data_IF_405549025557
#
_entry.id   IF_405549025557
#
_cell.length_a   1.000
_cell.length_b   1.000
_cell.length_c   1.000
_cell.angle_alpha   90.00
_cell.angle_beta   90.00
_cell.angle_gamma   90.00
#
_symmetry.space_group_name_H-M   'P 1'
#
loop_
_entity.id
_entity.type
_entity.pdbx_description
1 polymer ?
#
# COMPACT_ATOMS: atom_id res chain seq x y z
N UNK A 1 -8.04 8.21 -0.03
CA UNK A 1 -7.12 9.44 -0.10
C UNK A 1 -7.19 9.93 1.46
N UNK A 2 -5.82 10.87 1.87
CA UNK A 2 -5.47 11.61 2.97
C UNK A 2 -7.28 12.38 3.14
N UNK A 3 -7.65 12.20 4.24
CA UNK A 3 -8.76 12.64 4.62
C UNK A 3 -10.06 12.07 4.98
N UNK A 4 -10.08 10.81 4.19
CA UNK A 4 -11.50 10.41 4.08
C UNK A 4 -11.17 9.05 5.07
N UNK A 5 -12.07 8.33 5.21
CA UNK A 5 -12.29 7.38 6.38
C UNK A 5 -11.35 5.95 5.80
N UNK A 6 -10.69 5.15 6.91
CA UNK A 6 -9.80 4.53 6.91
C UNK A 6 -10.83 3.30 5.79
N UNK A 7 -9.65 2.96 4.87
CA UNK A 7 -9.62 1.71 4.08
C UNK A 7 -10.83 0.51 4.76
N UNK A 8 -11.78 0.45 3.34
CA UNK A 8 -13.06 -0.43 4.00
C UNK A 8 -12.06 -2.15 3.43
N UNK A 9 -11.30 -2.73 4.46
CA UNK A 9 -10.75 -3.69 3.99
C UNK A 9 -11.94 -5.18 3.56
N UNK A 10 -13.11 -5.05 4.26
CA UNK A 10 -13.70 -6.27 3.90
C UNK A 10 -14.55 -5.90 2.67
N UNK A 11 -14.72 -4.71 2.36
CA UNK A 11 -15.02 -4.45 0.57
C UNK A 11 -13.87 -4.61 -0.58
N UNK A 12 -12.98 -4.48 -0.29
CA UNK A 12 -11.67 -4.96 -0.78
C UNK A 12 -11.52 -6.30 -1.22
N UNK A 13 -11.57 -6.56 0.07
CA UNK A 13 -12.04 -8.73 -0.03
C UNK A 13 -12.75 -9.07 -1.02
N UNK A 14 -14.38 -8.64 -0.69
CA UNK A 14 -15.28 -9.06 -1.85
C UNK A 14 -14.80 -8.54 -2.94
N UNK A 15 -14.13 -7.26 -3.41
CA UNK A 15 -14.42 -7.03 -5.05
C UNK A 15 -12.96 -7.64 -5.70
N UNK A 16 -12.09 -7.77 -4.96
CA UNK A 16 -11.12 -8.72 -5.49
C UNK A 16 -10.94 -10.05 -4.67
N UNK A 17 -11.76 -10.60 -5.18
CA UNK A 17 -12.15 -12.26 -4.17
C UNK A 17 -11.11 -13.28 -4.64
N UNK A 18 -11.55 -13.16 -5.83
CA UNK A 18 -10.07 -14.21 -6.68
C UNK A 18 -9.07 -14.17 -6.65
N UNK A 19 -8.47 -12.68 -6.33
CA UNK A 19 -7.16 -12.01 -6.44
C UNK A 19 -6.23 -12.28 -4.98
N UNK A 20 -7.68 -11.91 -4.20
CA UNK A 20 -7.30 -11.94 -2.82
C UNK A 20 -7.23 -13.52 -1.57
N UNK A 21 -6.31 -13.79 -1.90
CA UNK A 21 -5.96 -15.43 -0.57
C UNK A 21 -6.82 -14.75 1.14
N UNK A 22 -6.26 -14.02 1.43
CA UNK A 22 -6.20 -13.37 2.66
C UNK A 22 -6.22 -11.78 3.24
N UNK A 23 -6.75 -12.01 4.33
CA UNK A 23 -6.15 -10.85 4.84
C UNK A 23 -5.83 -10.54 6.19
N UNK A 24 -4.68 -10.28 6.79
CA UNK A 24 -4.32 -10.87 8.02
C UNK A 24 -4.24 -9.55 8.87
N UNK A 25 -4.93 -9.30 10.40
CA UNK A 25 -4.50 -7.96 10.94
C UNK A 25 -3.64 -7.32 11.07
N UNK A 26 -2.22 -7.57 10.94
CA UNK A 26 -1.23 -7.14 10.96
C UNK A 26 -0.46 -6.62 9.78
N UNK A 27 0.57 -5.48 10.16
CA UNK A 27 1.36 -5.00 9.34
C UNK A 27 2.93 -5.85 8.85
N UNK A 28 3.48 -4.70 8.06
CA UNK A 28 5.11 -5.88 8.01
C UNK A 28 5.77 -5.71 9.56
N UNK A 29 5.65 -5.16 10.77
CA UNK A 29 6.02 -5.03 12.08
C UNK A 29 5.38 -5.89 12.77
N UNK A 30 4.10 -6.72 12.76
CA UNK A 30 3.91 -7.61 13.22
C UNK A 30 2.56 -6.76 14.64
N UNK A 31 2.47 -5.83 14.20
CA UNK A 31 1.61 -4.70 14.78
C UNK A 31 0.25 -4.92 14.69
N UNK A 32 -0.73 -5.18 15.30
CA UNK A 32 -2.25 -5.08 15.54
C UNK A 32 -2.72 -3.47 14.96
N UNK A 33 -4.00 -3.37 14.49
CA UNK A 33 -4.59 -2.03 14.28
C UNK A 33 -5.12 -1.76 16.05
N UNK A 34 -5.04 -0.46 15.99
CA UNK A 34 -5.55 0.29 17.31
C UNK A 34 -6.36 1.65 16.69
N UNK A 35 -6.64 2.30 17.58
CA UNK A 35 -7.56 3.57 17.62
C UNK A 35 -6.99 4.61 16.51
N UNK A 36 -5.51 4.72 16.59
CA UNK A 36 -4.77 5.75 15.36
C UNK A 36 -4.38 5.15 14.26
N UNK A 37 -4.53 3.79 14.32
CA UNK A 37 -4.04 3.45 13.00
C UNK A 37 -4.66 2.15 12.26
N UNK A 38 -5.28 2.04 11.22
CA UNK A 38 -4.89 0.22 10.62
C UNK A 38 -4.19 -0.11 9.88
N UNK A 39 -3.75 -1.16 10.03
CA UNK A 39 -3.16 -2.55 10.00
C UNK A 39 -3.35 -3.33 9.71
N UNK A 40 -3.26 -3.99 8.25
CA UNK A 40 -3.67 -5.51 7.57
C UNK A 40 -2.48 -5.55 6.68
N UNK A 41 -2.15 -6.99 6.16
CA UNK A 41 -1.29 -7.50 4.82
C UNK A 41 -2.50 -8.14 4.37
N UNK A 42 -2.45 -7.48 3.43
CA UNK A 42 -3.23 -8.44 2.03
C UNK A 42 -2.47 -9.59 1.59
N UNK A 43 -2.89 -11.09 1.43
CA UNK A 43 -2.37 -12.28 0.64
C UNK A 43 -3.07 -12.12 -0.14
N UNK A 44 -1.67 -12.14 -1.44
CA UNK A 44 -3.08 -12.48 -3.01
C UNK A 44 -2.41 -13.49 -3.64
N UNK A 45 -3.07 -14.19 -4.50
CA UNK A 45 -2.96 -15.43 -5.28
C UNK A 45 -1.90 -16.00 -5.57
N UNK A 46 -0.75 -15.08 -6.27
CA UNK A 46 0.57 -15.18 -6.55
C UNK A 46 1.54 -15.48 -5.58
N UNK A 47 0.97 -15.25 -3.74
CA UNK A 47 1.67 -15.28 -2.95
C UNK A 47 2.40 -14.13 -2.59
N UNK A 48 2.66 -12.59 -3.44
CA UNK A 48 2.93 -11.54 -3.00
C UNK A 48 2.05 -11.08 -1.92
N UNK A 49 2.62 -9.73 -1.23
CA UNK A 49 1.34 -9.24 -0.23
C UNK A 49 1.88 -7.94 -0.11
N UNK A 50 0.75 -7.44 -0.37
CA UNK A 50 0.40 -5.96 0.49
C UNK A 50 0.54 -5.61 1.72
N UNK A 51 0.75 -5.27 2.39
CA UNK A 51 1.33 -4.52 3.91
C UNK A 51 0.95 -3.02 3.91
N UNK A 52 -0.04 -2.74 4.90
CA UNK A 52 -0.83 -2.14 4.67
C UNK A 52 -0.50 -1.27 6.57
N UNK A 53 -0.68 0.30 6.37
CA UNK A 53 -0.40 1.11 7.66
C UNK A 53 -1.10 2.36 7.08
N UNK A 54 -2.39 2.86 7.29
CA UNK A 54 -2.80 4.04 7.86
C UNK A 54 -2.71 3.91 9.10
N UNK A 55 -2.12 5.81 9.18
CA UNK A 55 -2.11 6.68 10.58
C UNK A 55 -3.20 7.19 10.09
N UNK A 56 -3.72 7.41 11.49
CA UNK A 56 -5.33 7.90 11.67
C UNK A 56 -5.77 8.89 12.16
N UNK A 57 -6.10 9.86 12.23
CA UNK A 57 -7.23 10.97 13.36
C UNK A 57 -8.31 10.22 14.38
N UNK A 58 -8.92 10.30 15.57
CA UNK A 58 -9.39 10.15 16.62
C UNK A 58 -10.70 9.80 15.83
N UNK A 59 -10.84 10.40 14.62
CA UNK A 59 -12.25 10.51 13.97
C UNK A 59 -12.13 9.06 12.59
N UNK A 60 -11.62 8.42 12.77
CA UNK A 60 -11.20 7.35 11.57
C UNK A 60 -10.81 8.14 10.42
N UNK A 61 -10.23 8.97 10.24
CA UNK A 61 -9.86 9.28 9.03
C UNK A 61 -8.30 9.85 8.69
N UNK A 62 -7.71 8.83 7.78
CA UNK A 62 -6.23 9.12 6.99
C UNK A 62 -5.72 9.92 7.19
N UNK A 63 -4.64 10.24 8.03
CA UNK A 63 -4.16 11.32 8.03
C UNK A 63 -2.58 11.17 6.77
N UNK A 64 -2.21 10.06 7.35
CA UNK A 64 -0.86 9.21 6.10
C UNK A 64 -0.80 7.97 5.91
N UNK A 65 -0.35 7.10 4.86
CA UNK A 65 -0.73 5.60 4.78
C UNK A 65 0.75 5.58 4.12
N UNK A 66 1.48 3.57 4.61
CA UNK A 66 2.37 3.17 4.55
C UNK A 66 1.74 2.15 3.49
N UNK A 67 1.45 1.72 1.76
CA UNK A 67 1.61 0.65 1.31
C UNK A 67 2.06 0.35 0.77
N UNK A 68 3.01 -1.14 1.22
CA UNK A 68 4.40 -1.55 0.69
C UNK A 68 4.28 -3.30 0.33
N UNK A 69 4.17 -3.34 -1.49
CA UNK A 69 4.15 -4.40 -2.10
C UNK A 69 5.23 -5.71 -2.08
N UNK A 70 5.42 -6.36 -1.40
CA UNK A 70 6.25 -7.45 -1.58
C UNK A 70 6.18 -8.76 -2.22
N UNK A 71 7.18 -9.11 -3.41
CA UNK A 71 6.64 -10.36 -3.84
C UNK A 71 6.95 -11.61 -2.85
N UNK A 72 6.79 -12.82 -3.48
CA UNK A 72 6.51 -14.19 -2.85
C UNK A 72 7.32 -14.44 -2.00
N UNK A 73 9.01 -13.84 -2.40
CA UNK A 73 10.21 -14.43 -1.72
C UNK A 73 10.25 -13.80 -0.65
N UNK A 74 9.46 -12.65 -0.31
CA UNK A 74 9.45 -11.75 1.04
C UNK A 74 10.88 -10.81 1.13
N UNK A 75 11.36 -10.79 0.44
CA UNK A 75 12.50 -10.25 0.18
C UNK A 75 12.33 -9.37 -0.87
N UNK A 76 11.72 -9.65 -2.23
CA UNK A 76 12.33 -8.51 -3.03
C UNK A 76 10.56 -7.70 -2.94
N UNK A 77 11.22 -5.80 -3.34
CA UNK A 77 10.11 -4.68 -2.97
C UNK A 77 9.23 -4.50 -4.25
N UNK A 78 7.97 -4.67 -4.55
CA UNK A 78 7.41 -4.71 -5.93
C UNK A 78 7.05 -3.53 -6.18
N UNK A 79 6.75 -2.62 -5.01
CA UNK A 79 6.03 -1.00 -4.89
C UNK A 79 6.12 -0.46 -3.55
N UNK A 80 6.15 0.53 -3.38
CA UNK A 80 5.71 1.66 -2.29
C UNK A 80 4.90 2.82 -2.57
N UNK A 81 3.81 2.49 -1.78
CA UNK A 81 2.87 3.62 -2.08
C UNK A 81 2.76 4.33 -1.21
N UNK A 82 3.00 5.37 -0.68
CA UNK A 82 3.31 6.56 0.34
C UNK A 82 2.60 7.47 -0.09
N UNK A 83 2.24 8.25 1.36
CA UNK A 83 1.42 9.29 1.58
C UNK A 83 1.86 10.68 2.48
N UNK A 84 3.61 10.37 2.87
CA UNK A 84 4.15 10.86 4.04
C UNK A 84 4.24 12.72 3.06
N UNK A 85 4.28 13.36 3.67
CA UNK A 85 4.66 14.49 3.33
C UNK A 85 6.31 14.94 3.42
N UNK A 86 7.16 15.56 2.73
CA UNK A 86 8.22 15.36 2.66
C UNK A 86 9.22 17.24 3.20
N UNK A 87 10.01 17.29 3.67
CA UNK A 87 10.09 18.96 4.56
C UNK A 87 11.29 19.03 3.64
N UNK A 88 12.29 18.27 3.05
CA UNK A 88 13.17 18.82 1.78
C UNK A 88 12.88 18.33 0.39
N UNK A 89 12.98 19.25 -0.39
CA UNK A 89 12.29 19.94 -1.73
C UNK A 89 12.80 19.12 -2.45
N UNK A 90 14.37 18.59 -2.16
CA UNK A 90 14.54 17.78 -3.74
C UNK A 90 14.12 16.48 -3.07
N UNK A 91 13.38 15.97 -2.06
CA UNK A 91 12.43 14.56 -2.22
C UNK A 91 10.93 14.77 -2.37
N UNK A 92 10.71 16.44 -2.95
CA UNK A 92 9.40 16.27 -3.15
C UNK A 92 8.32 15.64 -4.71
N UNK A 93 7.72 15.22 -4.87
CA UNK A 93 7.14 15.13 -6.23
C UNK A 93 5.96 16.05 -6.61
N UNK A 94 5.88 15.93 -7.79
CA UNK A 94 4.71 17.14 -8.11
C UNK A 94 3.05 16.76 -7.68
N UNK A 95 2.83 15.38 -7.14
CA UNK A 95 2.00 14.98 -6.44
C UNK A 95 2.18 14.97 -5.20
N UNK A 96 3.11 15.28 -4.47
CA UNK A 96 3.14 15.47 -3.11
C UNK A 96 1.79 15.43 -2.67
N UNK A 97 1.39 14.89 -1.24
CA UNK A 97 2.66 13.54 -0.78
C UNK A 97 2.43 12.05 -1.37
N UNK A 98 1.65 12.14 -2.14
CA UNK A 98 1.60 10.81 -2.79
C UNK A 98 2.59 10.65 -3.84
N UNK A 99 3.50 9.46 -3.60
CA UNK A 99 4.34 8.89 -4.39
C UNK A 99 4.53 7.33 -4.38
N UNK A 100 5.66 6.84 -5.57
CA UNK A 100 5.81 5.77 -5.48
C UNK A 100 7.46 5.83 -5.85
N UNK A 101 7.93 4.38 -5.03
CA UNK A 101 9.54 4.11 -5.18
C UNK A 101 9.37 3.00 -6.23
N UNK A 102 10.86 3.28 -6.59
CA UNK A 102 11.15 2.35 -7.47
C UNK A 102 11.72 0.86 -6.43
N UNK A 103 10.79 0.07 -7.28
CA UNK A 103 11.52 -1.35 -7.01
C UNK A 103 12.96 -1.58 -6.92
N UNK A 104 13.21 -2.29 -5.73
CA UNK A 104 14.63 -2.62 -4.89
C UNK A 104 15.03 -3.55 -4.65
N UNK A 105 16.01 -4.12 -3.91
CA UNK A 105 16.15 -5.06 -2.88
C UNK A 105 16.22 -4.39 -1.72
N UNK A 106 15.98 -4.73 -0.52
CA UNK A 106 15.47 -4.52 0.70
C UNK A 106 16.51 -3.39 1.39
N UNK A 107 17.88 -3.23 1.36
CA UNK A 107 19.21 -2.70 1.89
C UNK A 107 19.24 -1.39 0.12
N UNK A 108 18.91 -0.13 1.41
CA UNK A 108 19.33 1.31 1.03
C UNK A 108 18.54 2.03 0.26
N UNK A 109 18.09 3.15 0.57
CA UNK A 109 17.99 4.30 0.04
C UNK A 109 17.55 5.13 -0.87
N UNK A 110 15.86 5.16 -1.19
CA UNK A 110 15.44 7.12 -1.53
C UNK A 110 15.77 7.66 -2.03
N UNK A 111 16.49 7.33 -3.35
CA UNK A 111 16.96 8.16 -4.08
C UNK A 111 16.00 8.69 -5.37
N UNK A 112 14.87 7.85 -5.78
CA UNK A 112 14.20 7.98 -6.86
C UNK A 112 12.66 7.84 -5.96
N UNK A 113 12.13 8.96 -6.18
CA UNK A 113 10.25 8.86 -6.24
C UNK A 113 9.87 9.68 -6.81
N UNK A 114 8.58 8.53 -7.63
CA UNK A 114 7.85 9.61 -8.55
C UNK A 114 6.91 9.49 -8.09
N UNK A 115 5.82 10.63 -9.24
CA UNK A 115 4.64 11.25 -8.80
C UNK A 115 3.84 10.41 -8.75
N UNK A 116 2.58 10.33 -7.97
CA UNK A 116 1.55 9.35 -7.94
C UNK A 116 0.09 9.97 -8.53
N UNK A 117 -0.19 10.07 -9.54
CA UNK A 117 -1.15 10.98 -9.86
C UNK A 117 -2.41 9.94 -9.81
N UNK A 118 -2.48 8.58 -9.75
CA UNK A 118 -3.76 7.83 -10.39
C UNK A 118 -3.82 6.72 -8.84
N UNK A 119 -3.03 6.60 -8.03
CA UNK A 119 -3.12 5.31 -6.94
C UNK A 119 -2.61 6.07 -6.15
N UNK A 120 -3.59 6.76 -5.59
CA UNK A 120 -4.31 7.56 -3.85
C UNK A 120 -4.72 7.29 -2.89
N UNK A 121 -5.12 5.84 -3.22
CA UNK A 121 -5.98 5.23 -1.81
C UNK A 121 -5.83 3.70 -2.45
N UNK A 122 -6.00 2.80 -1.28
CA UNK A 122 -5.65 1.28 -0.81
C UNK A 122 -6.77 1.01 -2.29
N UNK A 123 -8.18 1.04 -2.35
CA UNK A 123 -8.77 0.69 -3.52
C UNK A 123 -7.92 0.48 -4.94
N UNK A 124 -7.50 1.83 -5.53
CA UNK A 124 -6.82 1.88 -6.69
C UNK A 124 -5.45 1.11 -7.01
N UNK A 125 -4.98 1.02 -5.56
CA UNK A 125 -3.78 0.48 -5.18
C UNK A 125 -3.97 -1.01 -5.88
N UNK A 126 -4.79 -1.53 -4.92
CA UNK A 126 -5.10 -3.05 -5.25
C UNK A 126 -6.12 -3.61 -6.37
N UNK A 127 -6.59 -2.15 -7.07
CA UNK A 127 -7.16 -2.80 -8.67
C UNK A 127 -6.03 -2.65 -9.43
N UNK A 128 -4.85 -2.02 -9.42
CA UNK A 128 -4.07 -1.93 -10.34
C UNK A 128 -3.03 -2.98 -9.99
N UNK A 129 -2.74 -3.06 -9.13
CA UNK A 129 -2.04 -4.65 -8.21
C UNK A 129 -3.13 -5.77 -9.39
N UNK A 130 -4.08 -5.93 -9.42
CA UNK A 130 -4.98 -6.83 -9.63
C UNK A 130 -5.18 -7.03 -11.59
N UNK A 131 -5.28 -5.99 -12.07
CA UNK A 131 -5.41 -5.72 -13.29
C UNK A 131 -3.74 -5.90 -13.70
N UNK A 132 -2.80 -5.29 -13.81
CA UNK A 132 -1.91 -5.25 -14.59
C UNK A 132 -0.56 -6.30 -13.79
N UNK A 133 -0.54 -7.13 -12.88
CA UNK A 133 -0.05 -7.78 -12.47
C UNK A 133 -0.44 -9.52 -12.35
N UNK A 134 -1.69 -9.43 -11.76
CA UNK A 134 -2.41 -10.91 -11.34
C UNK A 134 -2.91 -11.40 -12.58
N UNK A 135 -3.63 -10.30 -13.55
CA UNK A 135 -4.50 -11.31 -13.94
C UNK A 135 -3.94 -11.57 -15.21
N UNK A 136 -3.07 -11.19 -15.74
CA UNK A 136 -2.07 -11.31 -17.04
C UNK A 136 -1.48 -12.86 -16.57
N UNK A 137 -0.99 -13.38 -15.28
CA UNK A 137 -0.37 -14.61 -14.57
C UNK A 137 -1.66 -15.74 -15.08
N UNK A 138 -2.86 -15.60 -15.06
CA UNK A 138 -3.75 -16.69 -15.03
C UNK A 138 -3.89 -16.96 -17.04
N UNK A 139 -2.87 -18.00 -16.77
CA UNK A 139 -3.03 -18.93 -17.99
C UNK A 139 -4.64 -19.70 -17.84
#
# INVERSE_FOLDING_TARGET
>A
MIGDSKSNLKEIQKAFRDAIQEIRETDSTGKLSSILAQRATIVFSDGSLLYITEILTKQERIELYHYDWIASDRITVLGKYHSEPHEDENYQTDTEPYHVHSPKHPTLNTERRYPNHSHTDLFSIVEGIFFFHLMPQRK
#
